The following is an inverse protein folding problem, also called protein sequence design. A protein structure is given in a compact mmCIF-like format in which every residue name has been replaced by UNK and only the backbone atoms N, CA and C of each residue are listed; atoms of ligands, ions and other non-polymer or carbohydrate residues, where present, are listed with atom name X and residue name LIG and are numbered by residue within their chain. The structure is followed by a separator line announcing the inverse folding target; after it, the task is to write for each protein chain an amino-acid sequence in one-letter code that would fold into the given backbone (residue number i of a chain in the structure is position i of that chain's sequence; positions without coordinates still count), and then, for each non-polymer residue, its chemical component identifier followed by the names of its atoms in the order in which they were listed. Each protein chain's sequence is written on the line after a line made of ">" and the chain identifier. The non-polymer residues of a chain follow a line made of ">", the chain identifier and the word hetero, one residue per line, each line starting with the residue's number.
data_IF_739125197168
#
_entry.id   IF_739125197168
#
_cell.length_a   1.000
_cell.length_b   1.000
_cell.length_c   1.000
_cell.angle_alpha   90.00
_cell.angle_beta   90.00
_cell.angle_gamma   90.00
#
_symmetry.space_group_name_H-M   'P 1'
#
loop_
_entity.id
_entity.type
_entity.pdbx_description
1 polymer ?
#
# COMPACT_ATOMS: atom_id res chain seq x y z
N UNK A 1 28.02 29.91 -9.14
CA UNK A 1 26.18 29.86 -9.31
C UNK A 1 25.71 28.39 -10.04
N UNK A 2 25.74 27.20 -9.56
CA UNK A 2 25.24 26.60 -10.54
C UNK A 2 24.28 26.22 -10.13
N UNK A 3 23.33 27.10 -11.59
CA UNK A 3 21.80 27.12 -11.36
C UNK A 3 21.55 25.93 -12.76
N UNK A 4 21.55 24.81 -11.84
CA UNK A 4 20.59 23.73 -12.03
C UNK A 4 19.31 24.16 -12.28
N UNK A 5 18.59 24.30 -13.32
CA UNK A 5 17.22 24.30 -13.55
C UNK A 5 17.32 22.99 -13.60
N UNK A 6 15.79 22.74 -12.77
CA UNK A 6 15.38 21.31 -12.64
C UNK A 6 14.12 21.25 -12.90
N UNK A 7 13.97 20.80 -14.18
CA UNK A 7 12.70 20.89 -15.12
C UNK A 7 11.65 19.76 -14.10
N UNK A 8 11.35 19.91 -13.35
CA UNK A 8 10.37 18.63 -12.93
C UNK A 8 9.04 19.23 -13.76
N UNK A 9 8.97 17.66 -14.81
CA UNK A 9 7.41 18.17 -15.42
C UNK A 9 6.72 18.14 -15.04
N UNK A 10 5.66 18.57 -15.88
CA UNK A 10 3.83 19.09 -15.47
C UNK A 10 3.41 17.99 -14.81
N UNK A 11 2.55 18.23 -14.04
CA UNK A 11 1.91 17.20 -13.16
C UNK A 11 0.59 16.67 -14.55
N UNK A 12 0.83 15.49 -13.92
CA UNK A 12 -0.34 14.46 -14.71
C UNK A 12 -1.70 15.41 -14.24
N UNK A 13 -2.55 15.26 -15.63
CA UNK A 13 -3.95 15.67 -15.56
C UNK A 13 -4.87 14.82 -14.72
N UNK A 14 -5.55 15.14 -13.56
CA UNK A 14 -6.55 15.06 -12.83
C UNK A 14 -6.27 15.05 -11.27
N UNK A 15 -7.73 14.99 -10.74
CA UNK A 15 -7.23 15.63 -9.11
C UNK A 15 -6.67 14.83 -8.40
N UNK A 16 -6.40 13.63 -8.56
CA UNK A 16 -5.57 12.20 -7.95
C UNK A 16 -3.98 12.19 -8.23
N UNK A 17 -3.91 12.95 -9.03
CA UNK A 17 -1.74 13.32 -9.51
C UNK A 17 -0.79 13.90 -8.21
N UNK A 18 -1.87 14.29 -7.15
CA UNK A 18 -0.90 15.03 -6.03
C UNK A 18 -1.79 14.31 -4.77
N UNK A 19 -0.85 14.51 -3.75
CA UNK A 19 -0.70 14.25 -2.46
C UNK A 19 -0.44 14.73 -1.33
N UNK A 20 -0.57 15.23 -0.04
CA UNK A 20 0.04 15.47 1.15
C UNK A 20 0.28 14.47 1.83
N UNK A 21 1.49 13.89 2.32
CA UNK A 21 1.76 13.19 4.04
C UNK A 21 2.59 14.62 4.70
N UNK A 22 2.91 13.34 5.60
CA UNK A 22 3.86 14.09 6.43
C UNK A 22 4.23 12.72 7.46
N UNK A 23 5.55 13.20 7.98
CA UNK A 23 6.74 12.56 8.43
C UNK A 23 7.09 13.28 9.58
N UNK A 24 7.47 12.83 10.57
CA UNK A 24 7.47 13.27 12.09
C UNK A 24 6.83 14.53 11.97
N UNK A 25 5.75 14.99 12.05
CA UNK A 25 4.92 16.22 11.39
C UNK A 25 5.52 17.24 10.80
N UNK A 26 6.62 16.79 9.68
CA UNK A 26 6.96 18.18 8.58
C UNK A 26 6.38 17.34 7.26
N UNK A 27 5.51 18.33 6.31
CA UNK A 27 4.98 17.75 5.25
C UNK A 27 5.56 18.39 4.04
N UNK A 28 4.93 16.84 3.66
CA UNK A 28 5.64 16.86 1.80
C UNK A 28 4.56 16.97 1.06
N UNK A 29 4.66 16.83 -0.10
CA UNK A 29 3.78 16.80 -1.30
C UNK A 29 4.26 16.33 -2.31
N UNK A 30 3.92 15.26 -2.75
CA UNK A 30 3.96 14.55 -3.69
C UNK A 30 3.54 14.17 -4.86
N UNK A 31 3.69 14.68 -5.83
CA UNK A 31 2.57 14.65 -7.36
C UNK A 31 3.34 13.39 -8.18
N UNK A 32 2.80 13.21 -9.34
CA UNK A 32 2.51 12.57 -10.61
C UNK A 32 3.16 13.63 -11.65
N UNK A 33 4.19 13.10 -12.47
CA UNK A 33 5.08 13.43 -13.92
C UNK A 33 5.51 12.63 -14.52
N UNK A 34 4.68 12.33 -15.51
CA UNK A 34 4.29 11.16 -16.31
C UNK A 34 4.68 9.50 -15.69
N UNK A 35 5.22 9.11 -15.47
CA UNK A 35 5.40 8.29 -15.00
C UNK A 35 6.39 8.40 -13.63
N UNK A 36 6.92 9.90 -13.23
CA UNK A 36 7.78 9.51 -11.92
C UNK A 36 6.64 10.49 -11.01
N UNK A 37 6.90 10.43 -10.01
CA UNK A 37 6.72 10.67 -8.71
C UNK A 37 7.76 11.77 -8.39
N UNK A 38 7.33 13.02 -8.31
CA UNK A 38 8.02 14.27 -7.50
C UNK A 38 7.81 14.42 -6.25
N UNK A 39 8.92 14.60 -5.55
CA UNK A 39 8.03 14.52 -3.73
C UNK A 39 9.46 15.95 -3.40
N UNK A 40 8.55 17.20 -2.81
CA UNK A 40 8.68 18.38 -2.18
C UNK A 40 8.73 18.35 -0.46
N UNK A 41 9.49 19.02 -0.21
CA UNK A 41 9.56 19.52 1.33
C UNK A 41 8.33 20.49 0.95
N UNK A 42 8.03 21.12 2.43
CA UNK A 42 7.12 22.17 2.66
C UNK A 42 7.31 23.20 2.20
N UNK A 43 8.78 23.57 1.75
CA UNK A 43 8.40 25.02 0.86
C UNK A 43 8.95 24.58 -0.62
N UNK A 44 8.29 23.76 -0.76
CA UNK A 44 8.31 23.43 -2.46
C UNK A 44 9.64 22.87 -2.69
N UNK A 45 10.73 22.67 -2.23
CA UNK A 45 12.12 22.29 -2.35
C UNK A 45 12.13 20.52 -2.69
N UNK A 46 12.67 20.48 -3.67
CA UNK A 46 12.76 18.93 -4.61
C UNK A 46 13.37 18.32 -3.60
N UNK A 47 12.63 17.43 -3.29
CA UNK A 47 13.58 16.32 -1.89
C UNK A 47 14.33 15.07 -2.60
N UNK A 48 13.04 14.08 -3.96
CA UNK A 48 13.47 13.22 -4.68
C UNK A 48 12.54 12.80 -5.83
N UNK A 49 13.40 12.44 -7.03
CA UNK A 49 12.04 11.40 -7.92
C UNK A 49 12.13 10.27 -7.96
N UNK A 50 11.07 9.67 -8.02
CA UNK A 50 11.04 8.42 -8.15
C UNK A 50 11.14 8.08 -9.52
N UNK A 51 11.81 7.78 -10.38
CA UNK A 51 11.82 7.51 -11.73
C UNK A 51 11.18 6.10 -12.31
N UNK A 52 9.89 6.53 -12.49
CA UNK A 52 9.27 5.21 -13.38
C UNK A 52 10.29 4.81 -14.33
N UNK A 53 10.89 4.92 -15.13
CA UNK A 53 11.58 4.66 -16.30
C UNK A 53 12.43 3.71 -15.95
N UNK A 54 13.26 4.00 -15.08
CA UNK A 54 14.46 3.58 -13.96
C UNK A 54 13.87 2.33 -13.46
N UNK A 55 12.60 2.74 -12.51
CA UNK A 55 12.10 1.38 -11.86
C UNK A 55 11.61 0.40 -13.08
N UNK A 56 11.37 0.92 -14.42
CA UNK A 56 10.71 -0.24 -15.81
C UNK A 56 9.04 -0.06 -15.97
N UNK A 57 8.91 1.44 -15.04
CA UNK A 57 7.25 1.01 -15.35
C UNK A 57 7.22 2.24 -16.53
N UNK A 58 6.02 1.32 -17.30
CA UNK A 58 5.80 2.10 -18.35
C UNK A 58 4.71 3.00 -19.04
N UNK A 59 3.71 2.81 -17.96
CA UNK A 59 2.34 3.78 -18.14
C UNK A 59 2.89 5.04 -17.02
N UNK A 60 1.82 5.90 -17.10
CA UNK A 60 1.98 6.90 -16.30
C UNK A 60 1.21 6.86 -14.83
N UNK A 61 1.38 7.80 -14.19
CA UNK A 61 0.96 7.56 -12.96
C UNK A 61 -0.49 8.33 -13.10
N UNK A 62 -1.39 7.67 -12.08
CA UNK A 62 -2.73 7.83 -12.66
C UNK A 62 -3.75 8.11 -10.94
N UNK A 63 -3.22 7.30 -10.04
CA UNK A 63 -3.69 8.43 -8.88
C UNK A 63 -1.70 8.53 -7.72
N UNK A 64 -2.06 8.98 -6.67
CA UNK A 64 -1.18 8.66 -5.70
C UNK A 64 -1.85 9.13 -4.40
N UNK A 65 -1.47 8.69 -3.33
CA UNK A 65 -2.34 8.87 -1.77
C UNK A 65 -0.71 8.84 -0.88
N UNK A 66 -0.94 9.57 -0.49
CA UNK A 66 0.49 10.03 0.81
C UNK A 66 -0.30 9.64 2.08
N UNK A 67 0.62 8.70 3.32
CA UNK A 67 -0.37 8.68 4.36
C UNK A 67 0.42 9.90 5.66
N UNK A 68 -0.45 10.25 5.80
CA UNK A 68 0.06 11.58 6.86
C UNK A 68 0.53 11.44 8.28
N UNK A 69 0.99 9.84 8.29
CA UNK A 69 1.30 9.96 9.91
C UNK A 69 2.91 9.20 9.41
N UNK A 70 2.92 8.10 8.59
CA UNK A 70 3.95 7.51 8.12
C UNK A 70 4.71 8.15 7.30
N UNK A 71 4.44 8.91 6.48
CA UNK A 71 4.83 9.43 4.94
C UNK A 71 5.03 8.57 4.19
N UNK A 72 4.13 7.71 4.19
CA UNK A 72 4.20 6.53 2.83
C UNK A 72 3.05 7.03 1.43
N UNK A 73 3.75 6.18 0.30
CA UNK A 73 3.26 6.95 -0.86
C UNK A 73 2.66 5.57 -1.63
N UNK A 74 1.20 5.42 -1.61
CA UNK A 74 1.00 4.45 -2.44
C UNK A 74 0.72 5.27 -4.01
N UNK A 75 1.12 4.67 -4.68
CA UNK A 75 1.01 5.17 -6.62
C UNK A 75 0.52 4.53 -7.23
N UNK A 76 -0.64 4.31 -8.16
CA UNK A 76 -1.06 3.53 -9.16
C UNK A 76 -0.31 3.85 -10.66
N UNK A 77 -0.23 2.86 -11.08
CA UNK A 77 0.43 2.93 -12.79
C UNK A 77 -0.66 1.22 -13.19
N UNK A 78 -1.69 1.79 -14.32
CA UNK A 78 -2.75 0.89 -14.66
C UNK A 78 -3.64 0.40 -13.47
N UNK A 79 -2.93 -0.97 -13.09
CA UNK A 79 -4.14 -2.33 -12.67
C UNK A 79 -2.96 -2.24 -11.96
N UNK A 80 -2.28 -1.55 -11.14
CA UNK A 80 -1.00 -1.91 -10.01
C UNK A 80 -0.62 -1.18 -9.50
N UNK A 81 -0.80 -1.10 -7.91
CA UNK A 81 0.05 -0.06 -6.58
C UNK A 81 1.02 -0.09 -6.32
N UNK A 82 1.88 0.14 -6.06
CA UNK A 82 3.37 0.42 -5.61
C UNK A 82 3.60 1.45 -4.00
N UNK A 83 4.14 0.37 -4.18
CA UNK A 83 4.16 1.51 -2.35
C UNK A 83 5.39 1.42 -2.11
N UNK A 84 5.51 2.98 -1.47
CA UNK A 84 7.00 3.46 -1.10
C UNK A 84 6.87 3.50 0.34
N UNK A 85 7.91 3.70 1.19
CA UNK A 85 7.98 3.70 2.55
C UNK A 85 9.26 4.70 2.50
N UNK A 86 9.78 6.17 3.36
CA UNK A 86 10.30 6.75 3.60
C UNK A 86 11.24 5.74 4.73
N UNK A 87 12.92 6.35 4.10
CA UNK A 87 13.43 5.56 5.38
C UNK A 87 14.97 7.09 5.43
N UNK A 88 15.32 7.27 7.11
CA UNK A 88 15.55 8.18 7.27
C UNK A 88 17.61 8.33 6.46
N UNK A 89 17.65 9.44 6.11
CA UNK A 89 19.11 9.65 5.58
C UNK A 89 19.59 10.44 5.99
N UNK A 90 21.36 10.51 6.13
CA UNK A 90 22.36 11.19 6.58
C UNK A 90 21.99 12.53 5.58
N UNK A 91 21.16 13.95 6.77
CA UNK A 91 21.49 14.83 6.27
C UNK A 91 22.10 15.61 5.01
N UNK A 92 21.28 15.46 3.95
CA UNK A 92 22.14 16.26 2.90
C UNK A 92 22.28 17.87 3.17
N UNK A 93 23.51 18.58 3.05
CA UNK A 93 23.92 19.59 3.53
C UNK A 93 22.66 21.24 2.59
N UNK A 94 21.82 21.41 3.24
CA UNK A 94 20.92 22.64 3.12
C UNK A 94 20.38 22.42 1.97
N UNK A 95 19.61 21.20 0.95
CA UNK A 95 18.77 21.45 -0.19
C UNK A 95 17.36 21.43 -0.02
N UNK A 96 16.99 20.85 1.34
CA UNK A 96 15.70 20.57 1.59
C UNK A 96 15.47 20.22 3.38
N UNK A 97 14.22 20.42 3.68
CA UNK A 97 14.20 20.41 5.15
C UNK A 97 14.04 18.88 5.56
N UNK A 98 13.77 18.13 4.88
CA UNK A 98 13.20 16.73 4.65
C UNK A 98 14.35 15.62 4.88
N UNK A 99 14.89 14.94 5.57
CA UNK A 99 15.81 13.76 5.60
C UNK A 99 15.44 12.63 5.53
N UNK A 100 14.97 11.97 3.91
CA UNK A 100 14.10 11.51 4.22
C UNK A 100 14.17 10.65 2.75
N UNK A 101 14.58 9.60 2.54
CA UNK A 101 14.52 9.08 0.79
C UNK A 101 13.02 7.60 1.00
N UNK A 102 12.47 8.13 -0.14
CA UNK A 102 11.31 7.12 -0.60
C UNK A 102 11.90 5.63 -1.26
N UNK A 103 11.78 4.43 -0.91
CA UNK A 103 11.97 3.20 -1.81
C UNK A 103 10.71 2.63 -1.88
N UNK A 104 10.69 1.82 -3.13
CA UNK A 104 9.92 0.51 -3.36
C UNK A 104 9.52 -0.35 -2.01
N UNK A 105 8.65 -0.59 -1.71
CA UNK A 105 8.26 -1.53 -0.77
C UNK A 105 7.80 -2.53 -0.87
N UNK A 106 6.35 -2.27 -1.70
CA UNK A 106 5.14 -2.91 -1.95
C UNK A 106 5.23 -3.25 -3.23
N UNK A 107 3.83 -3.95 -3.87
CA UNK A 107 3.48 -3.87 -4.58
C UNK A 107 2.22 -4.48 -4.76
N UNK A 108 0.99 -4.05 -5.17
CA UNK A 108 -0.36 -4.70 -5.23
C UNK A 108 -0.72 -5.16 -7.09
N UNK A 109 -1.43 -5.76 -7.09
CA UNK A 109 -1.74 -5.63 -8.36
C UNK A 109 -3.47 -6.04 -8.51
N UNK A 110 -4.61 -5.70 -9.33
CA UNK A 110 -5.28 -5.07 -9.59
C UNK A 110 -5.58 -6.16 -10.86
N UNK A 111 -7.68 -6.90 -10.86
CA UNK A 111 -8.05 -7.00 -12.12
C UNK A 111 -8.29 -5.89 -12.73
N UNK A 112 -8.41 -4.69 -12.49
CA UNK A 112 -8.85 -3.64 -13.11
C UNK A 112 -7.89 -2.47 -13.19
N UNK A 113 -8.47 -0.85 -13.87
CA UNK A 113 -7.56 -0.30 -13.70
C UNK A 113 -7.83 0.64 -12.19
N UNK A 114 -6.81 1.31 -11.38
CA UNK A 114 -6.91 2.22 -9.89
C UNK A 114 -7.45 3.14 -10.10
N UNK A 115 -8.81 3.49 -9.89
CA UNK A 115 -9.02 4.91 -10.10
C UNK A 115 -8.72 5.46 -8.98
N UNK A 116 -9.12 5.17 -7.81
CA UNK A 116 -8.74 6.03 -6.89
C UNK A 116 -7.92 4.96 -5.31
N UNK A 117 -6.62 5.79 -4.79
CA UNK A 117 -6.19 5.19 -3.29
C UNK A 117 -6.58 6.07 -2.75
N UNK A 118 -6.83 5.29 -1.29
CA UNK A 118 -6.33 5.82 0.09
C UNK A 118 -5.73 5.08 1.30
N UNK A 119 -5.50 5.69 2.08
CA UNK A 119 -4.55 5.37 3.44
C UNK A 119 -5.59 5.30 4.56
N UNK A 120 -5.53 4.12 4.91
CA UNK A 120 -5.74 3.97 6.46
C UNK A 120 -5.34 4.96 7.55
N UNK A 121 -5.54 5.51 8.59
CA UNK A 121 -5.11 6.71 9.34
C UNK A 121 -4.06 5.96 9.96
N UNK A 122 -3.57 5.00 9.75
CA UNK A 122 -2.07 4.47 10.58
C UNK A 122 -1.04 4.12 9.43
N UNK A 123 -0.98 4.04 8.22
CA UNK A 123 -0.26 3.42 7.47
C UNK A 123 0.70 1.99 7.57
N UNK A 124 0.58 1.66 8.89
CA UNK A 124 1.18 0.52 9.92
C UNK A 124 0.91 -0.41 9.51
N UNK A 125 1.09 -1.68 9.53
CA UNK A 125 1.28 -3.28 9.62
C UNK A 125 -0.32 -3.22 10.09
N UNK A 126 -1.36 -3.05 10.11
CA UNK A 126 -2.74 -3.87 10.64
C UNK A 126 -2.25 -5.44 10.42
N UNK A 127 -0.88 -5.68 10.89
CA UNK A 127 -0.94 -7.44 11.23
C UNK A 127 -0.11 -7.44 12.53
N UNK A 128 -0.61 -6.85 13.38
CA UNK A 128 0.22 -7.33 14.87
C UNK A 128 -0.41 -6.85 15.52
N UNK A 129 -1.36 -8.45 15.66
CA UNK A 129 -1.55 -8.87 16.84
C UNK A 129 -2.40 -10.33 15.98
N UNK A 130 -1.06 -11.37 16.03
CA UNK A 130 -1.27 -12.76 15.92
C UNK A 130 0.25 -13.07 16.11
N UNK A 131 1.31 -12.78 16.76
CA UNK A 131 1.84 -13.22 17.08
C UNK A 131 1.80 -14.85 17.89
N UNK A 132 1.62 -15.97 17.45
CA UNK A 132 2.32 -16.84 18.63
C UNK A 132 2.50 -18.44 17.03
N UNK A 133 4.16 -18.00 16.92
CA UNK A 133 4.03 -19.80 16.73
C UNK A 133 4.00 -20.23 15.43
N UNK A 134 5.08 -20.44 15.02
CA UNK A 134 5.85 -22.56 14.10
C UNK A 134 5.01 -23.18 14.94
N UNK A 135 5.00 -23.88 14.03
CA UNK A 135 5.51 -25.59 14.04
C UNK A 135 5.94 -25.82 13.17
N UNK A 136 7.21 -25.91 12.56
CA UNK A 136 7.94 -26.77 11.81
C UNK A 136 7.17 -28.66 12.06
N UNK A 137 7.21 -28.88 11.02
CA UNK A 137 7.00 -30.38 10.65
C UNK A 137 6.27 -30.57 9.00
N UNK A 138 7.64 -31.36 8.03
CA UNK A 138 7.70 -32.33 7.42
C UNK A 138 6.37 -32.66 6.68
N UNK A 139 6.26 -33.08 5.64
CA UNK A 139 5.59 -34.10 5.21
C UNK A 139 4.85 -33.85 3.86
N UNK A 140 4.81 -34.51 2.68
CA UNK A 140 6.24 -35.20 2.31
C UNK A 140 6.62 -35.51 0.96
N UNK A 141 7.72 -35.16 0.26
CA UNK A 141 8.61 -35.69 -0.80
C UNK A 141 8.36 -37.18 -0.68
N UNK A 142 7.71 -37.97 -1.63
CA UNK A 142 8.14 -39.21 -2.09
C UNK A 142 9.45 -39.66 -2.45
N UNK A 143 10.37 -40.21 -1.64
CA UNK A 143 11.23 -40.57 -1.47
C UNK A 143 11.13 -41.99 -2.27
N UNK A 144 11.82 -41.52 -3.96
CA UNK A 144 12.25 -43.76 -4.72
C UNK A 144 13.57 -43.59 -3.73
N UNK A 145 14.06 -44.76 -3.61
CA UNK A 145 15.06 -44.79 -2.84
C UNK A 145 16.60 -45.54 -3.59
N UNK A 146 17.30 -44.76 -2.99
CA UNK A 146 18.50 -45.67 -3.40
C UNK A 146 18.73 -46.34 -2.33
N UNK A 147 20.14 -47.91 -2.51
CA UNK A 147 20.44 -48.66 -1.86
C UNK A 147 22.01 -48.38 -2.28
N UNK A 148 22.30 -49.17 -0.56
CA UNK A 148 23.92 -48.50 -0.03
C UNK A 148 24.91 -49.35 -0.69
N UNK A 149 26.23 -48.40 -1.14
CA UNK A 149 27.68 -49.09 -1.35
C UNK A 149 28.60 -48.04 -0.67
N UNK A 150 29.64 -48.71 -0.14
CA UNK A 150 30.44 -48.39 0.35
C UNK A 150 31.84 -47.55 -0.58
N UNK A 151 32.54 -46.74 0.58
CA UNK A 151 34.13 -46.71 1.02
C UNK A 151 34.24 -45.48 0.27
N UNK A 152 35.57 -45.08 0.90
CA UNK A 152 35.54 -44.05 1.25
C UNK A 152 37.55 -42.76 0.76
N UNK A 153 37.00 -41.59 0.28
CA UNK A 153 38.22 -40.85 0.81
C UNK A 153 37.85 -39.34 0.50
N UNK A 154 39.04 -38.75 1.07
CA UNK A 154 39.14 -37.18 0.70
C UNK A 154 40.38 -36.45 -0.20
N UNK A 155 39.88 -35.78 -1.10
CA UNK A 155 40.74 -34.82 -1.97
C UNK A 155 40.58 -33.84 -2.03
N UNK A 156 41.27 -32.72 -1.41
CA UNK A 156 41.47 -31.30 -2.30
C UNK A 156 40.99 -30.61 -3.93
N UNK A 157 40.03 -29.93 -3.89
CA UNK A 157 40.61 -29.17 -5.24
C UNK A 157 39.42 -28.18 -4.94
N UNK A 158 40.26 -26.69 -4.92
CA UNK A 158 40.00 -25.23 -5.40
C UNK A 158 39.06 -24.84 -6.47
N UNK A 159 37.77 -24.32 -6.77
CA UNK A 159 37.57 -23.95 -8.02
C UNK A 159 36.73 -22.64 -8.05
N UNK A 160 37.31 -21.14 -8.08
CA UNK A 160 36.55 -20.34 -7.96
C UNK A 160 35.00 -20.09 -9.11
N UNK A 161 33.84 -19.87 -8.63
CA UNK A 161 32.94 -18.81 -9.58
C UNK A 161 31.88 -18.20 -8.95
N UNK A 162 32.39 -17.13 -8.90
CA UNK A 162 31.57 -15.76 -8.70
C UNK A 162 29.98 -16.21 -9.41
N UNK A 163 28.98 -15.95 -8.73
CA UNK A 163 27.78 -15.43 -9.37
C UNK A 163 27.04 -14.67 -8.04
N UNK A 164 27.39 -13.87 -7.94
CA UNK A 164 26.43 -12.69 -7.20
C UNK A 164 25.09 -12.22 -8.26
N UNK A 165 24.21 -13.17 -7.71
CA UNK A 165 22.95 -13.04 -7.96
C UNK A 165 22.29 -11.87 -6.88
N UNK A 166 22.62 -10.82 -7.37
CA UNK A 166 21.82 -9.55 -6.30
C UNK A 166 20.52 -10.51 -6.01
N UNK A 167 20.40 -10.68 -4.52
CA UNK A 167 19.45 -10.80 -3.43
C UNK A 167 18.45 -9.67 -3.87
N UNK A 168 17.89 -9.64 -4.91
CA UNK A 168 15.92 -9.03 -4.46
C UNK A 168 15.64 -9.83 -3.15
N UNK A 169 16.17 -8.26 -2.17
CA UNK A 169 14.60 -8.44 -0.73
C UNK A 169 13.73 -8.76 -1.00
N UNK A 170 13.18 -9.94 -0.84
CA UNK A 170 11.85 -10.12 -0.95
C UNK A 170 10.85 -8.83 -1.17
N UNK A 171 10.10 -8.83 -2.03
CA UNK A 171 8.83 -7.22 -1.98
C UNK A 171 8.20 -7.78 -0.39
N UNK A 172 8.50 -7.01 0.28
CA UNK A 172 7.28 -7.07 1.38
C UNK A 172 5.79 -7.99 0.81
N UNK A 173 5.29 -8.53 1.35
CA UNK A 173 3.68 -9.40 0.70
C UNK A 173 2.85 -8.43 1.25
N UNK A 174 2.13 -7.13 0.46
CA UNK A 174 1.13 -7.40 0.79
C UNK A 174 -0.24 -7.86 0.36
N UNK A 175 -1.01 -8.21 1.66
CA UNK A 175 -1.91 -9.45 1.32
C UNK A 175 -3.62 -8.77 1.17
N UNK A 176 -4.26 -8.77 0.33
CA UNK A 176 -5.80 -8.76 0.51
C UNK A 176 -6.71 -8.58 1.51
N UNK A 177 -7.03 -8.17 1.97
CA UNK A 177 -7.69 -8.39 3.49
C UNK A 177 -9.38 -8.21 3.33
N UNK A 178 -10.06 -7.17 2.51
CA UNK A 178 -11.33 -7.65 1.62
C UNK A 178 -11.32 -6.74 0.33
N UNK A 179 -12.38 -7.11 -0.04
CA UNK A 179 -12.66 -6.83 -1.71
C UNK A 179 -14.36 -6.65 -1.71
N UNK A 180 -14.69 -6.29 -2.71
CA UNK A 180 -16.38 -6.37 -2.94
C UNK A 180 -16.34 -5.57 -4.27
N UNK A 181 -17.34 -5.87 -4.86
CA UNK A 181 -17.82 -5.18 -7.03
C UNK A 181 -18.51 -4.45 -6.19
N UNK A 182 -18.31 -3.35 -7.23
CA UNK A 182 -19.13 -2.01 -6.81
C UNK A 182 -20.26 -1.92 -8.37
N UNK A 183 -21.26 -1.29 -8.30
CA UNK A 183 -22.29 -1.03 -8.99
C UNK A 183 -21.52 0.07 -10.09
N UNK A 184 -21.30 0.94 -9.52
CA UNK A 184 -20.43 1.97 -10.21
C UNK A 184 -18.67 1.57 -9.99
N UNK A 185 -17.88 1.87 -10.92
CA UNK A 185 -16.39 2.22 -9.87
C UNK A 185 -16.20 3.22 -9.32
N UNK A 186 -15.62 3.04 -7.93
CA UNK A 186 -14.86 4.18 -7.07
C UNK A 186 -13.86 4.44 -7.71
N UNK A 187 -14.63 6.80 -7.90
CA UNK A 187 -13.35 7.44 -8.69
C UNK A 187 -13.11 8.27 -7.11
N UNK A 188 -13.91 8.29 -5.78
CA UNK A 188 -13.46 8.90 -4.85
C UNK A 188 -13.36 7.88 -3.10
N UNK A 189 -12.40 7.75 -2.86
CA UNK A 189 -12.07 6.75 -1.39
C UNK A 189 -11.56 7.94 -0.14
N UNK A 190 -12.22 8.07 0.64
CA UNK A 190 -11.57 8.24 1.71
C UNK A 190 -11.56 7.75 3.56
N UNK A 191 -10.81 7.46 4.14
CA UNK A 191 -10.90 7.34 5.41
C UNK A 191 -11.37 8.13 6.27
N UNK A 192 -12.39 7.55 7.53
CA UNK A 192 -12.23 8.67 8.76
C UNK A 192 -11.17 8.72 9.23
N UNK A 193 -10.83 9.67 9.95
CA UNK A 193 -9.95 10.05 11.31
C UNK A 193 -9.86 9.08 12.15
N UNK A 194 -11.72 8.17 12.56
CA UNK A 194 -11.47 7.47 13.86
C UNK A 194 -10.68 5.89 13.30
N UNK A 195 -11.20 5.95 12.26
CA UNK A 195 -10.76 4.50 10.91
C UNK A 195 -12.17 3.64 11.03
N UNK A 196 -13.26 4.28 12.04
CA UNK A 196 -14.74 3.44 12.11
C UNK A 196 -14.76 2.99 10.51
N UNK A 197 -14.74 3.74 9.63
CA UNK A 197 -15.41 4.33 8.57
C UNK A 197 -14.85 5.15 7.07
N UNK A 198 -14.96 4.38 6.30
CA UNK A 198 -14.71 5.08 4.77
C UNK A 198 -15.81 5.10 4.30
N UNK A 199 -15.54 5.99 3.33
CA UNK A 199 -16.44 6.62 2.18
C UNK A 199 -16.10 6.21 0.70
N UNK A 200 -16.77 5.98 -0.25
CA UNK A 200 -16.95 5.99 -1.76
C UNK A 200 -17.80 6.28 -2.31
N UNK A 201 -17.71 6.83 -3.52
CA UNK A 201 -18.26 7.70 -4.25
C UNK A 201 -17.51 7.61 -5.95
N UNK A 202 -18.45 7.18 -7.55
CA UNK A 202 -18.29 6.98 -8.16
C UNK A 202 -18.47 8.59 -9.13
N UNK A 203 -17.92 7.89 -10.45
CA UNK A 203 -18.50 9.39 -11.48
C UNK A 203 -19.89 9.52 -11.38
N UNK A 204 -20.07 10.89 -10.89
CA UNK A 204 -21.77 11.71 -11.47
C UNK A 204 -22.62 11.16 -10.42
N UNK A 205 -22.22 10.26 -9.26
CA UNK A 205 -23.11 9.65 -8.26
C UNK A 205 -23.41 10.92 -7.30
N UNK A 206 -24.58 10.37 -7.34
CA UNK A 206 -25.57 11.44 -6.15
C UNK A 206 -25.47 10.72 -5.03
N UNK A 207 -24.70 9.61 -4.90
CA UNK A 207 -25.05 9.03 -3.20
C UNK A 207 -23.58 8.77 -3.17
N UNK A 208 -23.14 9.19 -1.68
CA UNK A 208 -21.97 8.45 -1.22
C UNK A 208 -21.71 7.30 -0.16
N UNK A 209 -21.80 6.48 -0.50
CA UNK A 209 -21.66 5.13 -0.10
C UNK A 209 -20.81 5.25 1.52
N UNK A 210 -21.29 4.82 2.40
CA UNK A 210 -20.14 4.98 4.06
C UNK A 210 -20.30 3.36 4.23
N UNK A 211 -19.06 3.11 4.21
CA UNK A 211 -18.68 1.94 4.65
C UNK A 211 -18.00 2.04 6.13
N UNK A 212 -18.70 0.46 7.07
CA UNK A 212 -18.54 0.24 8.38
C UNK A 212 -18.49 -1.09 8.56
N UNK A 213 -17.32 -1.57 9.17
CA UNK A 213 -17.24 -3.40 9.86
C UNK A 213 -18.05 -3.49 10.37
N UNK A 214 -18.40 -4.80 10.00
CA UNK A 214 -19.68 -5.60 10.95
C UNK A 214 -18.31 -6.53 11.66
N UNK A 215 -18.44 -6.28 12.94
CA UNK A 215 -18.02 -6.87 14.17
C UNK A 215 -18.52 -7.93 14.45
N UNK A 216 -19.93 -8.19 13.99
CA UNK A 216 -20.98 -9.16 14.63
C UNK A 216 -20.41 -10.44 13.69
N UNK A 217 -20.05 -10.46 12.71
CA UNK A 217 -20.40 -11.38 11.61
C UNK A 217 -18.65 -12.02 11.25
N UNK A 218 -17.44 -11.27 12.63
CA UNK A 218 -16.16 -12.06 12.83
C UNK A 218 -16.01 -13.05 14.04
N UNK A 219 -17.20 -12.24 14.51
CA UNK A 219 -17.16 -13.07 16.41
C UNK A 219 -18.16 -14.45 16.37
N UNK A 220 -18.92 -13.89 15.64
CA UNK A 220 -20.54 -15.19 15.44
C UNK A 220 -20.15 -16.67 14.88
N UNK A 221 -20.05 -15.94 13.29
CA UNK A 221 -19.56 -17.29 12.37
C UNK A 221 -18.91 -18.27 13.04
N UNK A 222 -17.47 -17.81 14.12
CA UNK A 222 -16.32 -18.42 14.47
C UNK A 222 -17.01 -19.23 15.69
N UNK A 223 -17.70 -18.86 16.20
CA UNK A 223 -18.44 -19.48 17.35
C UNK A 223 -19.54 -20.31 17.34
N UNK A 224 -20.55 -20.12 16.13
CA UNK A 224 -21.96 -20.68 15.82
C UNK A 224 -21.42 -22.16 15.12
N UNK A 225 -20.75 -22.46 13.92
CA UNK A 225 -20.09 -23.55 13.23
C UNK A 225 -18.36 -23.73 13.35
N UNK A 226 -17.99 -24.29 14.14
CA UNK A 226 -16.55 -24.74 14.11
C UNK A 226 -16.09 -25.61 13.02
N UNK A 227 -17.07 -26.29 12.82
CA UNK A 227 -16.77 -27.32 11.54
C UNK A 227 -17.00 -27.18 10.25
N UNK A 228 -17.53 -25.50 10.21
CA UNK A 228 -17.92 -25.33 8.99
C UNK A 228 -17.08 -23.65 8.21
N UNK A 229 -15.61 -23.96 8.88
CA UNK A 229 -15.19 -22.84 8.44
C UNK A 229 -15.19 -22.67 6.49
N UNK A 230 -16.03 -22.28 6.58
CA UNK A 230 -16.46 -21.72 4.57
C UNK A 230 -14.64 -21.54 4.25
N UNK A 231 -14.40 -21.77 3.08
CA UNK A 231 -13.05 -21.34 2.28
C UNK A 231 -12.92 -19.89 2.08
N UNK A 232 -14.04 -19.19 2.23
CA UNK A 232 -14.40 -17.74 2.03
C UNK A 232 -13.92 -16.82 3.19
N UNK A 233 -13.87 -16.87 4.24
CA UNK A 233 -14.03 -16.46 5.05
C UNK A 233 -12.25 -16.04 5.83
N UNK A 234 -11.55 -17.21 5.35
CA UNK A 234 -9.72 -17.23 5.45
C UNK A 234 -9.17 -16.20 4.12
N UNK A 235 -8.35 -15.61 3.96
CA UNK A 235 -7.47 -15.17 2.74
C UNK A 235 -6.80 -16.87 2.35
N UNK A 236 -5.87 -17.02 1.15
CA UNK A 236 -5.14 -17.73 0.92
C UNK A 236 -3.59 -18.16 2.37
N UNK A 237 -3.70 -16.90 3.04
CA UNK A 237 -2.84 -16.47 3.88
C UNK A 237 -3.22 -17.25 5.55
N UNK A 238 -4.53 -17.95 5.48
CA UNK A 238 -4.61 -18.17 7.04
C UNK A 238 -5.43 -17.14 7.88
N UNK A 239 -5.55 -15.37 7.24
CA UNK A 239 -6.00 -14.05 7.75
C UNK A 239 -7.55 -14.04 7.72
N UNK A 240 -8.30 -14.15 8.88
CA UNK A 240 -9.87 -13.71 8.91
C UNK A 240 -10.09 -12.67 7.72
N UNK A 241 -11.00 -12.64 6.77
CA UNK A 241 -11.74 -11.77 5.58
C UNK A 241 -12.48 -10.94 6.60
N UNK A 242 -11.74 -9.48 7.26
CA UNK A 242 -12.82 -8.38 7.31
C UNK A 242 -13.85 -8.44 6.23
N UNK A 243 -15.35 -8.03 7.25
CA UNK A 243 -16.21 -7.81 6.14
C UNK A 243 -16.99 -6.67 6.33
N UNK A 244 -17.56 -5.66 5.36
CA UNK A 244 -17.80 -4.11 5.43
C UNK A 244 -19.54 -4.23 4.94
N UNK A 245 -20.31 -3.35 5.80
CA UNK A 245 -21.22 -3.08 5.56
C UNK A 245 -21.55 -2.05 5.36
N UNK A 246 -22.70 -1.38 4.55
CA UNK A 246 -22.65 0.28 4.44
C UNK A 246 -23.91 1.21 4.30
N UNK A 247 -24.26 2.20 4.47
CA UNK A 247 -25.06 2.94 4.33
C UNK A 247 -24.91 4.16 3.26
N UNK A 248 -26.20 5.01 2.71
CA UNK A 248 -25.87 5.73 1.66
C UNK A 248 -26.32 7.05 2.07
N UNK A 249 -25.16 8.46 2.02
CA UNK A 249 -25.76 9.45 2.16
C UNK A 249 -26.25 10.32 0.83
N UNK A 250 -27.20 10.58 0.82
CA UNK A 250 -27.64 10.87 -0.77
C UNK A 250 -27.36 12.58 -0.92
N UNK A 251 -27.24 13.01 -1.70
CA UNK A 251 -26.46 14.67 -2.65
C UNK A 251 -27.79 14.76 -3.78
N UNK A 252 -28.15 16.38 -3.29
CA UNK A 252 -29.43 16.68 -4.82
C UNK A 252 -28.46 16.58 -6.41
N UNK A 253 -26.87 16.72 -6.21
CA UNK A 253 -26.32 16.66 -7.56
C UNK A 253 -25.39 15.33 -7.44
N UNK A 254 -24.58 15.36 -8.67
CA UNK A 254 -23.69 14.45 -8.66
C UNK A 254 -22.20 15.11 -7.44
N UNK A 255 -21.81 13.93 -7.36
CA UNK A 255 -21.21 14.45 -5.76
C UNK A 255 -19.70 14.45 -6.68
N UNK A 256 -18.82 16.16 -6.20
CA UNK A 256 -17.67 16.21 -7.11
C UNK A 256 -16.46 15.93 -6.07
N UNK A 257 -16.57 15.87 -4.54
CA UNK A 257 -15.98 15.89 -3.43
C UNK A 257 -16.51 15.59 -2.44
N UNK A 258 -16.01 14.99 -0.95
CA UNK A 258 -16.65 15.07 0.65
C UNK A 258 -15.39 15.08 1.10
N UNK A 259 -15.58 15.46 2.51
CA UNK A 259 -14.16 14.97 3.35
C UNK A 259 -14.98 14.74 4.74
N UNK A 260 -14.01 14.11 5.77
CA UNK A 260 -14.49 13.80 7.13
C UNK A 260 -14.19 14.78 7.84
N UNK A 261 -15.29 15.18 8.61
CA UNK A 261 -15.14 16.10 9.66
C UNK A 261 -14.45 15.94 10.62
N UNK A 262 -12.87 16.46 11.02
CA UNK A 262 -11.87 17.03 11.89
C UNK A 262 -12.77 17.08 13.22
N UNK A 263 -13.42 16.13 13.84
CA UNK A 263 -14.00 16.39 15.63
C UNK A 263 -12.56 17.06 16.37
N UNK A 264 -13.02 18.20 16.91
CA UNK A 264 -11.43 18.82 17.34
C UNK A 264 -11.49 18.09 19.11
N UNK A 265 -11.02 17.76 19.62
CA UNK A 265 -10.81 16.80 21.02
C UNK A 265 -11.39 17.50 22.21
N UNK A 266 -12.01 18.78 21.59
CA UNK A 266 -12.85 19.32 22.91
C UNK A 266 -14.94 19.65 22.62
N UNK A 267 -15.21 18.50 21.92
CA UNK A 267 -16.40 18.47 21.13
C UNK A 267 -17.03 17.47 22.29
N UNK A 268 -17.61 17.44 23.12
CA UNK A 268 -17.86 15.95 24.19
C UNK A 268 -19.63 15.59 22.57
N UNK A 269 -19.23 14.20 22.77
CA UNK A 269 -20.56 14.05 21.95
C UNK A 269 -21.69 13.83 23.32
#
# INVERSE_FOLDING_TARGET
>A
MNLHQVLTGAANEGEKCFSVGSIDGNHFTAYAAGCNIVILDSDINRVQILSGTELGYQSEVTCIACCHELGKIAASYENKVYIFEPAPVVRSEGKHSLDYQWSQTGLLMLDGEVLAVAWSYFGQRQIDNLINQSPSTMGGSRRGEPRPSNDPNPHNSSSHNNNNSGQQQPINEWCCTWWTKLANPAMMVKFSTDRLLFATAGKNDRLVKVWYENFKDSSQRAQEFPDQLFPDSINNSGIPMTSFSFVYVAHPRAVTGFSWRRTSKYIHR
#
